data_IF_961770863110
#
_entry.id   IF_961770863110
#
_cell.length_a   1.000
_cell.length_b   1.000
_cell.length_c   1.000
_cell.angle_alpha   90.00
_cell.angle_beta   90.00
_cell.angle_gamma   90.00
#
_symmetry.space_group_name_H-M   'P 1'
#
loop_
_entity.id
_entity.type
_entity.pdbx_description
1 polymer ?
#
# COMPACT_ATOMS: atom_id res chain seq x y z
N UNK A 1 15.87 12.86 -15.34
CA UNK A 1 16.11 12.12 -14.00
C UNK A 1 14.69 11.74 -14.14
N UNK A 2 14.09 9.87 -14.61
CA UNK A 2 12.86 9.74 -14.12
C UNK A 2 13.39 9.69 -12.20
N UNK A 3 12.24 10.51 -11.96
CA UNK A 3 11.68 9.69 -10.72
C UNK A 3 11.05 8.46 -10.44
N UNK A 4 11.82 7.83 -9.76
CA UNK A 4 10.89 6.49 -9.87
C UNK A 4 9.89 6.52 -8.83
N UNK A 5 8.97 6.38 -9.13
CA UNK A 5 7.63 6.58 -8.37
C UNK A 5 7.76 4.92 -7.61
N UNK A 6 7.34 5.21 -6.22
CA UNK A 6 7.15 3.86 -5.57
C UNK A 6 5.54 3.81 -5.50
N UNK A 7 5.00 2.94 -5.12
CA UNK A 7 3.40 2.57 -4.73
C UNK A 7 3.48 1.42 -4.01
N UNK A 8 2.11 1.36 -3.39
CA UNK A 8 1.81 0.00 -2.66
C UNK A 8 0.22 -0.35 -3.19
N UNK A 9 0.15 -1.81 -3.62
CA UNK A 9 -1.09 -2.36 -3.38
C UNK A 9 -1.64 -2.55 -2.21
N UNK A 10 -2.48 -1.90 -1.80
CA UNK A 10 -3.36 -2.57 -0.44
C UNK A 10 -5.16 -3.18 -0.91
N UNK A 11 -4.87 -4.06 -0.30
CA UNK A 11 -5.87 -5.24 0.16
C UNK A 11 -6.50 -5.37 1.44
N UNK A 12 -7.64 -5.19 1.60
CA UNK A 12 -8.58 -5.52 2.79
C UNK A 12 -8.92 -4.41 3.82
N UNK A 13 -8.10 -3.17 3.62
CA UNK A 13 -8.56 -1.81 4.45
C UNK A 13 -9.34 -1.08 3.86
N UNK A 14 -10.04 -0.34 5.29
CA UNK A 14 -11.26 0.71 5.03
C UNK A 14 -9.99 1.83 4.52
N UNK A 15 -10.85 2.74 4.17
CA UNK A 15 -10.50 4.07 3.52
C UNK A 15 -9.75 4.70 4.77
N UNK A 16 -9.83 4.69 5.75
CA UNK A 16 -9.63 5.51 6.93
C UNK A 16 -8.05 5.19 7.25
N UNK A 17 -8.17 3.35 7.80
CA UNK A 17 -7.09 3.17 7.71
C UNK A 17 -5.79 3.48 6.47
N UNK A 18 -6.58 3.14 5.20
CA UNK A 18 -5.66 3.74 4.15
C UNK A 18 -4.66 4.85 3.60
N UNK A 19 -5.78 5.40 4.05
CA UNK A 19 -5.35 6.90 4.51
C UNK A 19 -4.15 6.76 5.45
N UNK A 20 -4.02 6.73 6.83
CA UNK A 20 -3.16 6.44 7.99
C UNK A 20 -1.67 5.50 7.31
N UNK A 21 -1.61 4.81 6.64
CA UNK A 21 -0.96 3.69 5.71
C UNK A 21 -0.16 4.72 4.81
N UNK A 22 -1.04 5.03 4.51
CA UNK A 22 -0.58 6.54 3.16
C UNK A 22 0.80 7.39 3.71
N UNK A 23 -0.19 8.16 4.98
CA UNK A 23 0.97 9.29 5.60
C UNK A 23 1.69 8.56 6.59
N UNK A 24 1.57 7.79 6.71
CA UNK A 24 2.92 6.58 7.40
C UNK A 24 4.39 6.60 6.15
N UNK A 25 3.61 6.07 5.08
CA UNK A 25 4.50 5.58 4.14
C UNK A 25 5.16 6.90 3.18
N UNK A 26 3.97 8.18 3.06
CA UNK A 26 4.69 8.98 2.86
C UNK A 26 6.43 9.79 3.63
N UNK A 27 5.45 9.79 5.16
CA UNK A 27 6.66 10.39 6.23
C UNK A 27 7.41 9.10 6.15
N UNK A 28 7.49 7.74 6.10
CA UNK A 28 8.79 7.28 6.18
C UNK A 28 9.68 6.76 5.20
N UNK A 29 9.88 7.15 3.83
CA UNK A 29 10.50 7.16 2.79
C UNK A 29 10.72 8.65 2.47
N UNK A 30 10.21 10.00 3.15
CA UNK A 30 10.10 10.94 2.22
C UNK A 30 9.83 11.45 1.01
N UNK A 31 9.25 10.96 0.46
CA UNK A 31 8.48 11.29 -0.89
C UNK A 31 6.82 10.83 -1.07
N UNK A 32 6.33 11.06 -2.06
CA UNK A 32 4.99 10.75 -2.02
C UNK A 32 4.63 8.99 -3.03
N UNK A 33 4.23 8.28 -1.80
CA UNK A 33 3.80 7.05 -2.11
C UNK A 33 2.41 7.08 -3.03
N UNK A 34 2.22 6.34 -3.90
CA UNK A 34 1.21 6.22 -4.59
C UNK A 34 -0.10 4.55 -3.96
N UNK A 35 -0.90 5.01 -3.50
CA UNK A 35 -1.34 3.77 -3.04
C UNK A 35 -2.59 3.48 -4.19
N UNK A 36 -2.85 2.16 -4.76
CA UNK A 36 -3.74 1.48 -5.46
C UNK A 36 -4.35 0.37 -4.38
N UNK A 37 -6.05 0.71 -4.51
CA UNK A 37 -6.81 -0.77 -4.03
C UNK A 37 -6.99 -1.42 -4.77
N UNK A 38 -7.18 -3.01 -3.93
CA UNK A 38 -7.25 -3.98 -4.82
C UNK A 38 -8.35 -4.66 -4.21
N UNK A 39 -9.10 -3.98 -3.06
CA UNK A 39 -10.36 -4.47 -2.84
C UNK A 39 -11.25 -4.94 -4.11
N UNK A 40 -11.94 -5.98 -3.73
CA UNK A 40 -12.98 -6.72 -4.86
C UNK A 40 -12.04 -6.76 -6.47
N UNK A 41 -10.84 -6.59 -6.39
CA UNK A 41 -10.00 -7.07 -7.53
C UNK A 41 -9.18 -8.84 -7.76
N UNK A 42 -9.40 -9.31 -7.43
CA UNK A 42 -9.12 -10.85 -6.97
C UNK A 42 -9.15 -11.35 -8.47
N UNK A 43 -9.72 -11.22 -8.86
CA UNK A 43 -9.44 -11.80 -10.06
C UNK A 43 -8.74 -11.06 -11.19
N UNK A 44 -8.43 -10.02 -10.81
CA UNK A 44 -7.69 -8.67 -12.28
C UNK A 44 -6.71 -8.70 -11.93
N UNK A 45 -5.41 -8.64 -13.22
CA UNK A 45 -4.00 -8.82 -13.00
C UNK A 45 -3.70 -7.11 -12.44
N UNK A 46 -2.22 -7.15 -11.46
CA UNK A 46 -2.22 -5.89 -11.01
C UNK A 46 -2.35 -4.61 -12.29
N UNK A 47 -1.12 -5.23 -13.08
CA UNK A 47 -1.15 -4.12 -14.28
C UNK A 47 -2.41 -3.64 -15.05
N UNK A 48 -3.69 -4.22 -14.84
CA UNK A 48 -4.82 -3.38 -15.64
C UNK A 48 -5.39 -2.79 -14.43
N UNK A 49 -5.16 -3.14 -13.44
CA UNK A 49 -5.59 -2.20 -12.03
C UNK A 49 -4.43 -1.11 -11.97
N UNK A 50 -3.58 -0.76 -11.91
CA UNK A 50 -2.34 0.16 -12.23
C UNK A 50 -2.77 1.07 -13.54
N UNK A 51 -3.17 0.47 -14.37
CA UNK A 51 -3.11 1.59 -15.91
C UNK A 51 -5.42 1.98 -15.87
N UNK A 52 -5.63 1.35 -15.23
CA UNK A 52 -7.53 2.19 -15.10
C UNK A 52 -7.37 3.25 -14.02
N UNK A 53 -6.05 4.02 -13.34
CA UNK A 53 -5.80 4.88 -12.13
C UNK A 53 -5.99 4.11 -10.73
N UNK A 54 -6.44 5.13 -10.14
CA UNK A 54 -6.22 5.17 -8.43
C UNK A 54 -8.21 4.67 -8.44
N UNK A 55 -8.51 3.68 -7.77
CA UNK A 55 -9.71 3.20 -7.62
C UNK A 55 -10.24 3.77 -6.21
N UNK A 56 -11.15 4.41 -5.92
CA UNK A 56 -10.77 5.01 -4.05
C UNK A 56 -11.75 3.84 -3.29
N UNK A 57 -11.93 2.77 -4.23
CA UNK A 57 -13.06 1.68 -3.35
C UNK A 57 -11.82 0.78 -2.25
N UNK A 58 -12.17 1.33 -1.13
CA UNK A 58 -11.74 0.94 0.10
C UNK A 58 -12.43 -0.32 0.79
N UNK A 59 -12.34 -2.00 1.07
CA UNK A 59 -13.06 -2.39 1.67
C UNK A 59 -12.15 -3.73 2.75
N UNK A 60 -13.08 -3.46 4.49
CA UNK A 60 -12.60 -4.13 5.12
C UNK A 60 -12.74 -5.76 5.09
N UNK A 61 -11.81 -6.39 5.03
CA UNK A 61 -11.47 -7.65 4.77
C UNK A 61 -10.41 -8.29 5.98
N UNK A 62 -11.23 -9.69 6.11
CA UNK A 62 -10.00 -10.16 7.34
C UNK A 62 -8.35 -10.11 6.76
N UNK A 63 -8.08 -10.46 6.02
CA UNK A 63 -6.91 -10.79 5.38
C UNK A 63 -6.54 -8.98 4.73
N UNK A 64 -5.32 -9.04 5.60
CA UNK A 64 -4.40 -7.70 5.05
C UNK A 64 -3.71 -7.56 3.77
N UNK A 65 -3.43 -7.18 3.18
CA UNK A 65 -2.30 -7.21 2.00
C UNK A 65 -1.48 -5.79 1.75
N UNK A 66 -0.53 -5.96 1.58
CA UNK A 66 0.64 -4.31 1.21
C UNK A 66 1.27 -5.27 0.39
N UNK A 67 1.44 -4.75 -1.08
CA UNK A 67 2.50 -5.10 -2.10
C UNK A 67 3.02 -4.20 -2.29
N UNK A 68 4.86 -3.79 -2.30
CA UNK A 68 5.51 -3.26 -2.56
C UNK A 68 5.45 -2.91 -4.13
N UNK A 69 5.54 -1.80 -4.89
CA UNK A 69 5.68 -1.23 -5.90
C UNK A 69 6.84 -0.37 -6.08
N UNK A 70 7.92 -1.08 -6.93
CA UNK A 70 9.11 -0.54 -7.37
C UNK A 70 10.11 0.09 -5.69
N UNK A 71 10.16 -0.59 -4.98
CA UNK A 71 10.64 -0.28 -3.81
C UNK A 71 11.73 -0.72 -3.50
N UNK A 72 13.07 -0.21 -3.11
CA UNK A 72 14.32 -1.21 -2.98
C UNK A 72 14.21 -1.79 -1.51
N UNK A 73 14.97 -2.55 -1.74
CA UNK A 73 15.61 -3.34 -0.41
C UNK A 73 15.66 -2.50 1.24
N UNK A 74 15.97 -1.25 1.34
CA UNK A 74 16.04 -0.44 2.03
C UNK A 74 14.65 0.21 2.22
N UNK A 75 14.22 0.16 1.36
CA UNK A 75 12.88 1.07 1.14
C UNK A 75 11.79 0.15 2.23
N UNK A 76 11.68 -1.26 1.79
CA UNK A 76 11.33 -2.25 2.01
C UNK A 76 11.55 -2.74 3.98
N UNK A 77 12.79 -2.59 4.05
CA UNK A 77 13.01 -2.57 5.30
C UNK A 77 12.55 -1.68 6.56
N UNK A 78 12.70 -0.18 5.88
CA UNK A 78 12.09 0.75 6.82
C UNK A 78 10.72 1.21 7.07
N UNK A 79 9.73 0.64 5.66
CA UNK A 79 8.74 0.17 6.16
C UNK A 79 8.10 -1.06 7.07
N UNK A 80 8.86 -2.54 6.73
CA UNK A 80 8.46 -3.24 7.56
C UNK A 80 9.26 -2.94 9.44
N UNK A 81 9.97 -2.41 9.73
CA UNK A 81 10.28 -2.02 11.01
C UNK A 81 9.23 -1.02 11.80
N UNK A 82 8.85 0.04 10.49
CA UNK A 82 8.81 1.53 10.86
C UNK A 82 6.61 1.62 11.16
N UNK A 83 6.27 0.30 10.66
CA UNK A 83 4.70 -0.02 10.38
C UNK A 83 3.91 0.05 11.45
N UNK A 84 3.10 0.54 11.86
CA UNK A 84 1.93 1.44 13.24
C UNK A 84 1.47 0.42 13.85
N UNK A 85 2.02 -0.85 14.53
CA UNK A 85 1.26 -1.79 15.68
C UNK A 85 0.43 -0.68 16.51
N UNK A 86 0.47 0.60 16.83
CA UNK A 86 -0.37 1.12 18.11
C UNK A 86 -1.51 1.54 17.21
N UNK A 87 -2.81 1.41 18.16
CA UNK A 87 -4.19 2.09 17.54
C UNK A 87 -5.06 1.38 16.44
N UNK A 88 -5.17 -0.18 16.92
CA UNK A 88 -6.10 -0.57 15.92
C UNK A 88 -6.11 -1.16 14.64
N UNK A 89 -4.94 -0.38 13.70
CA UNK A 89 -4.46 -0.80 12.52
C UNK A 89 -4.35 -2.49 12.51
N UNK A 90 -4.31 -3.04 12.24
CA UNK A 90 -4.09 -4.35 11.60
C UNK A 90 -2.91 -4.77 10.59
N UNK A 91 -1.64 -5.17 10.89
CA UNK A 91 -0.57 -5.42 10.68
C UNK A 91 -0.80 -6.50 9.08
N UNK A 92 -0.20 -6.49 7.77
CA UNK A 92 -0.46 -6.70 6.92
C UNK A 92 0.20 -8.13 6.50
N UNK A 93 -0.05 -9.07 5.15
CA UNK A 93 1.17 -9.72 4.93
C UNK A 93 1.67 -8.86 3.41
N UNK A 94 3.12 -8.80 4.35
CA UNK A 94 3.93 -7.75 3.32
C UNK A 94 4.51 -8.59 1.83
N UNK A 95 4.14 -8.24 0.61
CA UNK A 95 4.67 -8.40 -0.32
C UNK A 95 5.67 -7.90 -1.31
N UNK A 96 6.43 -8.09 -1.81
CA UNK A 96 7.10 -7.66 -2.44
C UNK A 96 7.42 -8.73 -4.57
#
# INVERSE_FOLDING_TARGET
>A
MQSVSVGVLLCGYHQEDARTIKAFLDKTLDTYVFIVSASRKTDMKIIDILKKGPDECFEDEQTKILMFLGFSEVQTHMVLEGFPSDGGLKRPIFCA
#
